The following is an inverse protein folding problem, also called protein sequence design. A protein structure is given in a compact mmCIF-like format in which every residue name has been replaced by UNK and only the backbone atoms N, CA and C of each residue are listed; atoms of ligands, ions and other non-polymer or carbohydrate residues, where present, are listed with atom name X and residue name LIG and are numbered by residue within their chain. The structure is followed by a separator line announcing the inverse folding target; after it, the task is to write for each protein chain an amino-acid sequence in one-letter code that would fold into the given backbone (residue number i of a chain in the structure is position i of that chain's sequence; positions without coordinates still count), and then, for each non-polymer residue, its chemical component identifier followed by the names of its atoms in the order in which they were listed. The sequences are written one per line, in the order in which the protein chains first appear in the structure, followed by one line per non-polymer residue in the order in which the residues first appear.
data_IF_441472433332
#
_entry.id   IF_441472433332
#
_cell.length_a   1.000
_cell.length_b   1.000
_cell.length_c   1.000
_cell.angle_alpha   90.00
_cell.angle_beta   90.00
_cell.angle_gamma   90.00
#
_symmetry.space_group_name_H-M   'P 1'
#
loop_
_entity.id
_entity.type
_entity.pdbx_description
1 polymer ?
#
# COMPACT_ATOMS: atom_id res chain seq x y z
N UNK A 1 47.94 6.03 42.98
CA UNK A 1 46.63 5.30 42.38
C UNK A 1 47.74 3.75 43.02
N UNK A 2 47.19 3.32 43.58
CA UNK A 2 47.63 1.68 43.81
C UNK A 2 47.57 0.42 42.11
N UNK A 3 48.96 -0.03 41.84
CA UNK A 3 49.06 -0.71 41.13
C UNK A 3 47.46 -1.77 40.45
N UNK A 4 47.11 -2.12 41.83
CA UNK A 4 45.87 -3.25 41.93
C UNK A 4 44.39 -2.21 41.43
N UNK A 5 44.15 -0.81 41.43
CA UNK A 5 43.35 -0.10 41.22
C UNK A 5 43.25 0.05 39.62
N UNK A 6 44.62 0.10 39.02
CA UNK A 6 44.60 0.19 37.78
C UNK A 6 44.74 -0.84 36.95
N UNK A 7 45.09 -1.78 37.48
CA UNK A 7 44.64 -3.69 36.89
C UNK A 7 43.32 -4.02 37.43
N UNK A 8 42.65 -3.77 38.02
CA UNK A 8 41.14 -3.92 38.21
C UNK A 8 40.61 -2.92 37.23
N UNK A 9 40.77 -1.52 37.03
CA UNK A 9 40.34 -0.87 36.04
C UNK A 9 40.22 -1.77 34.77
N UNK A 10 41.77 -1.47 34.33
CA UNK A 10 42.06 -2.00 32.73
C UNK A 10 41.19 -3.27 32.70
N UNK A 11 40.92 -4.61 33.76
CA UNK A 11 39.83 -5.41 33.81
C UNK A 11 38.51 -5.22 33.37
N UNK A 12 37.86 -4.51 34.00
CA UNK A 12 36.64 -3.87 33.80
C UNK A 12 36.23 -2.80 32.37
N UNK A 13 37.41 -3.01 32.07
CA UNK A 13 37.08 -2.44 30.49
C UNK A 13 37.36 -3.24 29.85
N UNK A 14 38.21 -4.16 29.41
CA UNK A 14 38.41 -4.93 28.75
C UNK A 14 36.81 -5.88 28.95
N UNK A 15 36.44 -6.10 29.64
CA UNK A 15 34.68 -6.70 29.90
C UNK A 15 33.70 -5.95 29.52
N UNK A 16 33.80 -4.64 29.76
CA UNK A 16 32.87 -3.72 28.87
C UNK A 16 32.93 -3.67 27.53
N UNK A 17 34.33 -3.37 26.99
CA UNK A 17 34.45 -3.92 25.42
C UNK A 17 33.67 -4.50 24.54
N UNK A 18 34.28 -6.31 25.09
CA UNK A 18 33.92 -7.31 25.00
C UNK A 18 31.87 -7.36 25.23
N UNK A 19 31.43 -6.99 25.98
CA UNK A 19 29.79 -7.11 26.41
C UNK A 19 29.52 -6.04 25.16
N UNK A 20 30.22 -5.04 25.23
CA UNK A 20 29.33 -4.32 23.58
C UNK A 20 29.73 -5.07 22.18
N UNK A 21 31.24 -5.35 22.27
CA UNK A 21 30.63 -6.89 21.09
C UNK A 21 30.34 -7.98 20.90
N UNK A 22 30.04 -8.31 21.82
CA UNK A 22 28.84 -9.50 22.05
C UNK A 22 27.31 -8.68 21.65
N UNK A 23 27.11 -7.69 21.88
CA UNK A 23 25.79 -7.10 21.81
C UNK A 23 25.98 -6.42 20.35
N UNK A 24 26.84 -6.00 19.75
CA UNK A 24 27.02 -5.83 18.37
C UNK A 24 26.69 -6.97 17.17
N UNK A 25 27.00 -8.34 17.68
CA UNK A 25 27.11 -9.81 17.07
C UNK A 25 25.63 -10.16 17.48
N UNK A 26 24.59 -9.95 17.99
CA UNK A 26 23.69 -10.21 18.32
C UNK A 26 22.67 -9.63 17.62
N UNK A 27 23.20 -8.10 17.61
CA UNK A 27 22.72 -6.76 16.68
C UNK A 27 22.93 -7.53 15.05
N UNK A 28 23.80 -7.80 14.22
CA UNK A 28 23.91 -8.56 13.04
C UNK A 28 22.97 -9.99 12.95
N UNK A 29 23.07 -10.92 14.03
CA UNK A 29 22.33 -12.16 14.35
C UNK A 29 20.71 -11.50 13.77
N UNK A 30 20.40 -10.25 14.51
CA UNK A 30 18.83 -9.96 14.48
C UNK A 30 17.90 -10.06 13.11
N UNK A 31 17.18 -10.95 12.84
CA UNK A 31 16.07 -11.08 12.12
C UNK A 31 15.18 -9.75 11.41
N UNK A 32 15.01 -9.25 12.66
CA UNK A 32 13.90 -7.74 12.49
C UNK A 32 14.73 -6.84 12.80
N UNK A 33 14.71 -5.87 11.59
CA UNK A 33 15.77 -4.42 11.61
C UNK A 33 15.14 -3.62 13.00
N UNK A 34 14.31 -3.81 13.49
CA UNK A 34 14.18 -2.96 15.19
C UNK A 34 15.40 -3.48 16.03
N UNK A 35 15.44 -4.53 16.26
CA UNK A 35 16.38 -5.34 17.14
C UNK A 35 18.02 -4.83 16.47
N UNK A 36 18.35 -4.83 15.29
CA UNK A 36 19.57 -4.48 14.91
C UNK A 36 19.71 -2.87 15.78
N UNK A 37 18.68 -2.05 15.07
CA UNK A 37 19.02 -0.87 15.68
C UNK A 37 19.08 -0.38 16.90
N UNK A 38 18.44 -1.26 18.12
CA UNK A 38 18.13 -1.36 19.22
C UNK A 38 19.01 -1.74 19.69
N UNK A 39 19.80 -2.80 19.58
CA UNK A 39 21.28 -3.29 19.69
C UNK A 39 22.48 -2.90 19.43
N UNK A 40 22.43 -1.98 18.64
CA UNK A 40 23.32 -1.08 17.77
C UNK A 40 23.71 0.24 18.92
N UNK A 41 22.57 0.73 19.18
CA UNK A 41 22.33 1.57 20.37
C UNK A 41 22.67 1.62 21.53
N UNK A 42 22.51 0.35 21.76
CA UNK A 42 23.04 -0.33 22.84
C UNK A 42 24.78 -0.55 23.28
N UNK A 43 24.78 -1.10 22.85
CA UNK A 43 26.30 -1.15 22.50
C UNK A 43 26.97 -0.28 21.99
N UNK A 44 26.95 0.84 21.07
CA UNK A 44 27.02 2.07 21.68
C UNK A 44 27.22 2.96 22.53
N UNK A 45 26.24 2.88 23.72
CA UNK A 45 26.02 3.53 24.86
C UNK A 45 27.36 2.94 25.68
N UNK A 46 26.78 1.11 25.67
CA UNK A 46 28.19 0.88 26.21
C UNK A 46 30.03 1.29 26.25
N UNK A 47 29.70 1.53 25.04
CA UNK A 47 30.78 1.87 24.68
C UNK A 47 31.62 3.10 24.84
N UNK A 48 31.27 3.82 24.74
CA UNK A 48 31.15 5.29 24.96
C UNK A 48 32.31 5.61 26.35
N UNK A 49 32.36 5.30 27.62
CA UNK A 49 32.57 5.18 28.54
C UNK A 49 34.09 4.66 28.53
N UNK A 50 34.04 3.41 28.08
CA UNK A 50 35.44 3.06 27.48
C UNK A 50 36.25 4.50 26.63
N UNK A 51 36.17 4.97 25.80
CA UNK A 51 36.68 5.91 24.60
C UNK A 51 36.99 7.30 25.18
N UNK A 52 35.94 7.60 26.92
CA UNK A 52 36.52 8.99 27.62
C UNK A 52 37.22 8.66 28.58
N UNK A 53 37.18 7.58 29.33
CA UNK A 53 37.76 7.07 30.75
C UNK A 53 39.03 6.40 30.70
N UNK A 54 39.18 5.68 29.43
CA UNK A 54 40.17 4.42 29.78
C UNK A 54 41.39 4.51 29.02
N UNK A 55 41.63 5.73 28.24
CA UNK A 55 42.95 5.94 27.50
C UNK A 55 43.30 7.41 28.16
N UNK A 56 44.43 7.19 28.02
CA UNK A 56 45.56 8.29 28.29
C UNK A 56 45.01 9.76 27.89
N UNK A 57 43.94 9.63 26.80
CA UNK A 57 43.40 10.92 26.31
C UNK A 57 42.28 10.49 25.80
N UNK A 58 40.91 11.16 25.88
CA UNK A 58 39.73 10.42 25.26
C UNK A 58 40.13 10.63 23.65
N UNK A 59 39.33 10.05 23.31
CA UNK A 59 38.80 9.58 21.70
C UNK A 59 38.09 10.10 21.60
N UNK A 60 37.96 11.35 21.34
CA UNK A 60 36.94 11.93 21.08
C UNK A 60 36.51 11.98 19.54
N UNK A 61 37.57 11.52 18.55
CA UNK A 61 36.94 11.14 17.22
C UNK A 61 36.18 10.30 17.12
N UNK A 62 36.06 9.00 18.06
CA UNK A 62 35.15 7.76 17.58
C UNK A 62 34.01 8.34 18.80
N UNK A 63 34.09 8.83 19.38
CA UNK A 63 32.91 9.31 20.53
C UNK A 63 31.73 10.36 19.28
N UNK A 64 32.56 11.27 18.49
CA UNK A 64 31.85 11.93 17.01
C UNK A 64 30.88 10.82 16.89
N UNK A 65 31.89 9.63 15.99
CA UNK A 65 31.28 9.06 14.86
C UNK A 65 30.39 7.56 15.58
N UNK A 66 30.70 7.28 16.67
CA UNK A 66 29.31 6.84 17.89
C UNK A 66 28.25 7.51 17.98
N UNK A 67 28.15 8.86 18.41
CA UNK A 67 27.10 9.61 18.33
C UNK A 67 26.66 9.76 17.15
N UNK A 68 26.91 10.34 15.82
CA UNK A 68 25.98 9.66 14.59
C UNK A 68 25.66 8.68 14.08
N UNK A 69 26.33 7.49 14.35
CA UNK A 69 25.90 6.23 14.40
C UNK A 69 24.78 5.80 15.09
N UNK A 70 24.24 6.49 16.16
CA UNK A 70 23.04 6.35 17.06
C UNK A 70 21.94 7.13 16.79
N UNK A 71 22.94 8.35 15.90
CA UNK A 71 21.23 9.33 16.01
C UNK A 71 20.95 8.83 14.69
N UNK A 72 21.52 8.25 13.56
CA UNK A 72 21.34 7.64 12.10
C UNK A 72 20.10 6.15 12.60
N UNK A 73 20.39 5.69 13.61
CA UNK A 73 19.76 4.18 14.11
C UNK A 73 18.62 4.85 14.93
N UNK A 74 18.37 5.74 15.96
CA UNK A 74 17.33 6.74 16.21
C UNK A 74 16.51 7.20 15.38
N UNK A 75 16.87 8.33 14.29
CA UNK A 75 16.13 8.46 13.27
C UNK A 75 15.18 7.51 12.73
N UNK A 76 16.27 6.06 12.28
CA UNK A 76 15.67 5.17 11.50
C UNK A 76 14.34 4.37 12.01
N UNK A 77 14.71 4.07 13.46
CA UNK A 77 13.61 3.71 14.38
C UNK A 77 12.47 4.77 14.89
N UNK A 78 12.52 5.75 14.73
CA UNK A 78 11.28 6.66 14.75
C UNK A 78 10.73 6.50 12.88
N UNK A 79 11.14 6.34 12.00
CA UNK A 79 10.54 6.23 10.78
C UNK A 79 9.96 4.71 11.00
N UNK A 80 10.72 3.92 11.42
CA UNK A 80 9.97 2.53 11.37
C UNK A 80 8.31 2.31 12.13
N UNK A 81 8.62 3.14 13.47
CA UNK A 81 7.38 3.40 14.44
C UNK A 81 6.31 3.98 13.76
N UNK A 82 6.54 5.65 12.98
CA UNK A 82 6.10 6.04 12.03
C UNK A 82 5.27 5.28 11.21
N UNK A 83 5.97 4.25 10.46
CA UNK A 83 5.17 3.44 9.41
C UNK A 83 4.42 2.54 9.98
N UNK A 84 4.62 1.78 11.26
CA UNK A 84 3.86 0.84 11.92
C UNK A 84 2.61 1.13 12.19
N UNK A 85 2.44 2.81 12.60
CA UNK A 85 1.09 2.91 13.02
C UNK A 85 -0.10 2.49 12.50
N UNK A 86 -0.93 1.62 12.84
CA UNK A 86 -2.54 1.56 12.30
C UNK A 86 -2.93 2.60 11.54
N UNK A 87 -3.41 2.58 10.55
CA UNK A 87 -3.87 3.20 9.86
C UNK A 87 -5.38 3.53 9.62
N UNK A 88 -6.26 3.97 10.52
CA UNK A 88 -7.85 3.96 10.66
C UNK A 88 -8.43 4.19 9.60
N UNK A 89 -8.85 3.59 8.58
CA UNK A 89 -9.94 3.43 7.67
C UNK A 89 -11.70 4.07 8.13
N UNK A 90 -12.00 4.76 7.55
CA UNK A 90 -13.46 4.84 8.01
C UNK A 90 -14.26 3.86 7.51
N UNK A 91 -15.17 3.79 8.09
CA UNK A 91 -16.19 2.69 7.86
C UNK A 91 -16.35 1.84 6.47
N UNK A 92 -16.46 3.51 5.70
CA UNK A 92 -17.03 3.20 4.04
C UNK A 92 -15.65 2.53 3.43
N UNK A 93 -14.35 3.25 3.92
CA UNK A 93 -13.25 2.80 3.74
C UNK A 93 -12.84 1.17 4.11
N UNK A 94 -13.14 0.75 4.68
CA UNK A 94 -12.88 -0.23 5.42
C UNK A 94 -13.41 -1.26 4.65
N UNK A 95 -15.35 -1.20 4.29
CA UNK A 95 -16.11 -2.19 3.46
C UNK A 95 -15.39 -1.58 2.19
N UNK A 96 -15.08 -0.77 1.31
CA UNK A 96 -14.51 -0.76 0.27
C UNK A 96 -13.00 -1.99 0.27
N UNK A 97 -12.41 -1.60 1.50
CA UNK A 97 -11.34 -2.48 1.39
C UNK A 97 -11.01 -3.86 1.31
N UNK A 98 -12.28 -4.19 2.35
CA UNK A 98 -12.86 -5.52 2.59
C UNK A 98 -13.19 -6.35 1.31
N UNK A 99 -14.08 -5.38 0.58
CA UNK A 99 -14.26 -5.95 -0.83
C UNK A 99 -13.66 -6.47 -1.86
N UNK A 100 -12.39 -5.32 -2.22
CA UNK A 100 -12.49 -5.28 -3.22
C UNK A 100 -10.20 -5.33 -3.50
N UNK A 101 -9.99 -4.69 -2.53
CA UNK A 101 -8.61 -3.77 -1.75
C UNK A 101 -7.79 -4.90 -1.05
N UNK A 102 -7.95 -5.89 -0.16
CA UNK A 102 -7.37 -6.83 0.59
C UNK A 102 -6.01 -6.92 0.13
N UNK A 103 -5.57 -7.13 -1.60
CA UNK A 103 -4.42 -7.67 -1.41
C UNK A 103 -3.25 -6.17 -1.24
N UNK A 104 -4.15 -5.11 -1.05
CA UNK A 104 -2.88 -4.20 -0.92
C UNK A 104 -2.90 -3.97 0.71
N UNK A 105 -1.61 -3.56 1.04
CA UNK A 105 -1.24 -3.23 2.35
C UNK A 105 -2.43 -2.01 2.47
N UNK A 106 -2.83 -1.75 3.74
CA UNK A 106 -4.05 -0.40 4.27
C UNK A 106 -3.39 1.14 4.18
N UNK A 107 -2.55 0.96 4.20
CA UNK A 107 -1.61 2.41 3.81
C UNK A 107 -1.02 2.24 2.69
N UNK A 108 -1.19 1.77 1.82
CA UNK A 108 -1.20 2.14 -0.09
C UNK A 108 -2.59 1.99 -0.54
N UNK A 109 -3.77 1.00 0.06
CA UNK A 109 -5.00 1.59 0.03
C UNK A 109 -5.51 2.93 0.30
N UNK A 110 -5.05 3.07 1.84
CA UNK A 110 -5.26 4.63 1.97
C UNK A 110 -4.93 5.70 0.88
N UNK A 111 -3.92 5.47 0.97
CA UNK A 111 -3.45 6.34 0.21
C UNK A 111 -4.35 6.80 -1.76
N UNK A 112 -4.04 5.19 -2.15
CA UNK A 112 -4.91 5.31 -3.46
C UNK A 112 -6.41 6.11 -3.45
N UNK A 113 -7.42 5.66 -2.13
CA UNK A 113 -9.00 6.40 -2.46
C UNK A 113 -8.71 7.81 -1.93
N UNK A 114 -7.56 8.52 -1.30
CA UNK A 114 -7.09 9.90 -0.70
C UNK A 114 -6.72 10.47 -2.43
N UNK A 115 -6.26 9.95 -3.16
CA UNK A 115 -5.97 10.57 -4.58
C UNK A 115 -7.35 10.20 -5.44
N UNK A 116 -8.00 9.88 -5.15
CA UNK A 116 -10.12 9.67 -5.87
C UNK A 116 -10.40 10.73 -4.95
N UNK A 117 -11.70 11.14 -6.01
CA UNK A 117 -13.20 11.95 -5.40
C UNK A 117 -14.01 11.12 -5.45
N UNK A 118 -14.63 11.31 -4.13
CA UNK A 118 -15.85 10.59 -4.20
C UNK A 118 -17.20 11.56 -4.51
N UNK A 119 -17.99 10.78 -5.69
CA UNK A 119 -19.04 11.95 -6.26
C UNK A 119 -20.43 10.81 -5.95
N UNK A 120 -21.13 11.50 -6.08
CA UNK A 120 -22.85 11.05 -6.05
C UNK A 120 -23.40 11.53 -7.46
N UNK A 121 -23.54 10.44 -8.26
CA UNK A 121 -24.08 10.73 -9.33
C UNK A 121 -25.71 10.70 -9.45
N UNK A 122 -26.80 11.26 -10.01
CA UNK A 122 -28.05 10.99 -10.23
C UNK A 122 -28.62 10.30 -10.70
N UNK A 123 -29.91 9.37 -10.72
CA UNK A 123 -30.07 8.36 -11.06
C UNK A 123 -30.04 8.64 -13.04
N UNK A 124 -30.43 7.76 -13.62
CA UNK A 124 -29.93 7.64 -14.79
C UNK A 124 -29.00 8.80 -15.77
N UNK A 125 -28.29 8.93 -15.15
CA UNK A 125 -27.40 10.48 -15.72
C UNK A 125 -26.42 9.13 -16.19
N UNK A 126 -26.15 9.84 -17.88
CA UNK A 126 -25.09 9.22 -18.57
C UNK A 126 -23.61 9.82 -17.97
N UNK A 127 -22.95 9.54 -17.92
CA UNK A 127 -21.74 9.81 -17.04
C UNK A 127 -20.27 9.34 -17.87
N UNK A 128 -20.19 7.88 -18.73
CA UNK A 128 -19.37 7.55 -19.61
C UNK A 128 -20.18 7.67 -21.10
N UNK A 129 -19.59 8.16 -22.25
CA UNK A 129 -19.96 8.11 -23.72
C UNK A 129 -18.77 7.32 -24.41
N UNK A 130 -19.35 6.68 -25.32
CA UNK A 130 -19.00 5.85 -26.04
C UNK A 130 -17.73 6.19 -27.14
N UNK A 131 -16.78 5.91 -27.50
CA UNK A 131 -15.71 6.47 -28.61
C UNK A 131 -15.49 7.44 -28.08
N UNK A 132 -15.52 8.03 -27.23
CA UNK A 132 -14.90 9.14 -26.18
C UNK A 132 -13.74 8.28 -25.91
N UNK A 133 -12.28 9.35 -25.56
CA UNK A 133 -11.25 9.63 -24.28
C UNK A 133 -11.66 9.72 -23.02
N UNK A 134 -11.42 8.61 -22.38
CA UNK A 134 -11.80 8.59 -21.00
C UNK A 134 -10.45 8.89 -20.23
N UNK A 135 -10.64 9.82 -19.69
CA UNK A 135 -8.95 10.54 -18.62
C UNK A 135 -9.77 9.88 -16.85
N UNK A 136 -10.43 9.07 -16.64
CA UNK A 136 -10.84 8.66 -15.57
C UNK A 136 -11.14 7.30 -15.21
N UNK A 137 -10.16 6.89 -14.11
CA UNK A 137 -10.92 5.59 -13.47
C UNK A 137 -11.69 5.84 -12.90
N UNK A 138 -12.70 4.93 -12.55
CA UNK A 138 -14.09 4.76 -11.43
C UNK A 138 -14.55 3.80 -10.75
N UNK A 139 -14.73 3.38 -9.85
CA UNK A 139 -14.93 2.76 -8.96
C UNK A 139 -16.45 3.17 -7.91
N UNK A 140 -17.37 2.09 -8.32
CA UNK A 140 -18.67 1.81 -7.67
C UNK A 140 -18.27 1.25 -6.01
N UNK A 141 -18.90 2.35 -5.44
CA UNK A 141 -19.03 2.09 -3.87
C UNK A 141 -20.22 2.07 -3.17
N UNK A 142 -21.41 2.68 -3.90
CA UNK A 142 -22.78 2.37 -3.46
C UNK A 142 -23.92 2.40 -4.98
N UNK A 143 -24.93 1.44 -5.19
CA UNK A 143 -25.27 1.01 -6.42
C UNK A 143 -25.07 0.54 -7.20
N UNK A 144 -25.44 0.94 -8.44
CA UNK A 144 -25.01 0.18 -9.93
C UNK A 144 -24.90 1.38 -10.58
N UNK A 145 -23.94 0.56 -11.73
CA UNK A 145 -24.10 1.39 -13.25
C UNK A 145 -24.50 0.46 -14.23
N UNK A 146 -25.08 1.01 -15.00
CA UNK A 146 -25.17 0.13 -16.22
C UNK A 146 -24.68 0.50 -17.48
N UNK A 147 -23.70 -0.26 -18.23
CA UNK A 147 -23.23 -0.81 -19.21
C UNK A 147 -24.07 -0.90 -20.67
N UNK A 148 -24.20 0.63 -21.73
CA UNK A 148 -24.55 -0.15 -23.00
C UNK A 148 -23.81 -0.69 -23.74
N UNK A 149 -23.63 -1.71 -24.22
CA UNK A 149 -22.89 -2.45 -25.71
C UNK A 149 -23.63 -1.71 -26.36
N UNK A 150 -22.25 -1.90 -27.61
CA UNK A 150 -23.19 -1.60 -29.15
C UNK A 150 -23.94 -2.42 -29.80
N UNK A 151 -24.26 -3.70 -29.21
CA UNK A 151 -25.29 -4.28 -30.22
C UNK A 151 -26.78 -4.36 -28.78
N UNK A 152 -27.23 -3.21 -28.13
CA UNK A 152 -27.85 -2.87 -27.51
C UNK A 152 -28.15 -3.42 -26.28
N UNK A 153 -27.12 -4.65 -25.66
CA UNK A 153 -26.90 -5.67 -24.33
C UNK A 153 -26.76 -4.53 -23.66
N UNK A 154 -27.38 -4.90 -22.18
CA UNK A 154 -26.78 -4.20 -21.40
C UNK A 154 -26.10 -5.02 -19.88
N UNK A 155 -25.02 -4.57 -19.37
CA UNK A 155 -24.73 -5.15 -18.35
C UNK A 155 -24.09 -4.50 -16.93
N UNK A 156 -24.58 -5.38 -16.20
CA UNK A 156 -25.03 -4.66 -14.51
C UNK A 156 -23.59 -4.24 -14.00
N UNK A 157 -23.26 -3.08 -13.82
CA UNK A 157 -21.89 -3.00 -12.76
C UNK A 157 -22.49 -2.73 -11.45
N UNK A 158 -22.26 -3.82 -10.38
CA UNK A 158 -22.66 -3.77 -9.10
C UNK A 158 -21.35 -2.56 -8.39
N UNK A 159 -22.12 -2.65 -7.17
CA UNK A 159 -21.04 -2.46 -6.04
C UNK A 159 -19.44 -3.11 -5.82
N UNK A 160 -18.65 -2.53 -6.29
CA UNK A 160 -16.79 -3.14 -6.39
C UNK A 160 -16.77 -3.45 -7.66
N UNK A 161 -17.09 -3.26 -8.96
CA UNK A 161 -16.96 -2.88 -9.88
C UNK A 161 -16.17 -1.76 -10.45
N UNK A 162 -15.18 -1.78 -11.41
CA UNK A 162 -14.50 -0.71 -11.94
C UNK A 162 -15.22 -0.30 -13.18
N UNK A 163 -15.06 0.52 -13.57
CA UNK A 163 -15.64 1.81 -14.82
C UNK A 163 -14.11 2.73 -15.61
N UNK A 164 -13.93 1.98 -16.71
CA UNK A 164 -12.78 2.58 -17.47
C UNK A 164 -11.64 2.10 -16.93
N UNK A 165 -11.53 0.75 -16.61
CA UNK A 165 -10.11 -0.25 -16.26
C UNK A 165 -9.71 -0.34 -17.59
N UNK A 166 -10.26 -0.52 -18.75
CA UNK A 166 -9.63 -1.58 -19.92
C UNK A 166 -9.55 -0.35 -20.82
N UNK A 167 -9.72 1.19 -21.10
CA UNK A 167 -9.52 2.58 -21.14
C UNK A 167 -8.07 3.02 -20.68
N UNK A 168 -7.77 2.45 -19.31
CA UNK A 168 -7.20 2.54 -18.31
C UNK A 168 -5.87 1.87 -18.67
N UNK A 169 -5.79 1.01 -18.93
CA UNK A 169 -4.66 -0.12 -19.09
C UNK A 169 -3.85 -0.32 -20.52
N UNK A 170 -5.48 0.05 -21.37
CA UNK A 170 -5.23 -0.13 -23.17
C UNK A 170 -4.48 1.52 -23.96
N UNK A 171 -5.36 2.36 -23.34
CA UNK A 171 -4.73 3.76 -23.60
C UNK A 171 -6.15 3.84 -24.81
N UNK A 172 -6.91 2.64 -25.17
CA UNK A 172 -7.71 2.77 -26.05
C UNK A 172 -9.35 3.83 -25.61
N UNK A 173 -10.11 4.58 -26.65
CA UNK A 173 -11.63 4.90 -26.25
C UNK A 173 -12.53 4.07 -25.33
N UNK A 174 -13.32 4.30 -24.67
CA UNK A 174 -14.61 3.66 -24.40
C UNK A 174 -15.11 2.97 -25.87
N UNK A 175 -15.24 1.78 -25.26
CA UNK A 175 -15.91 0.63 -25.91
C UNK A 175 -17.68 0.46 -25.96
N UNK A 176 -18.48 1.66 -24.65
CA UNK A 176 -19.98 1.52 -24.46
C UNK A 176 -19.94 2.94 -23.71
N UNK A 177 -21.43 2.82 -23.75
CA UNK A 177 -21.51 4.52 -22.62
C UNK A 177 -22.30 3.72 -21.32
N UNK A 178 -22.07 4.25 -20.34
CA UNK A 178 -22.06 4.09 -18.94
C UNK A 178 -23.28 4.93 -18.56
N UNK A 179 -24.41 4.48 -17.82
CA UNK A 179 -25.34 5.04 -16.76
C UNK A 179 -25.20 4.73 -15.47
N UNK A 180 -26.14 5.08 -14.82
CA UNK A 180 -26.54 4.97 -13.59
C UNK A 180 -27.75 4.10 -13.53
N UNK A 181 -27.90 3.45 -12.87
CA UNK A 181 -29.12 2.93 -12.52
C UNK A 181 -30.32 3.79 -11.75
N UNK A 182 -31.62 3.17 -11.53
CA UNK A 182 -32.83 3.57 -10.85
C UNK A 182 -32.46 4.73 -9.60
N UNK A 183 -31.20 4.32 -9.05
CA UNK A 183 -31.08 5.08 -7.96
C UNK A 183 -29.65 5.68 -7.72
N UNK A 184 -29.52 6.83 -7.03
CA UNK A 184 -28.51 6.99 -7.12
C UNK A 184 -26.75 6.32 -6.87
N UNK A 185 -25.79 6.77 -7.54
CA UNK A 185 -24.63 5.60 -7.68
C UNK A 185 -23.36 7.20 -6.83
N UNK A 186 -23.15 6.31 -5.89
CA UNK A 186 -21.53 6.64 -5.79
C UNK A 186 -20.88 6.33 -5.91
N UNK A 187 -19.51 6.79 -6.02
CA UNK A 187 -18.26 6.47 -7.09
C UNK A 187 -17.16 6.84 -6.46
N UNK A 188 -16.25 6.76 -6.44
CA UNK A 188 -14.93 7.21 -6.03
C UNK A 188 -14.31 7.12 -7.71
N UNK A 189 -13.85 8.49 -8.23
CA UNK A 189 -13.24 8.65 -9.54
C UNK A 189 -11.90 9.10 -9.78
N UNK A 190 -10.70 8.67 -10.32
CA UNK A 190 -8.96 8.92 -9.99
C UNK A 190 -9.17 9.95 -11.66
N UNK A 191 -8.12 10.86 -11.37
CA UNK A 191 -7.77 11.00 -12.96
C UNK A 191 -6.68 9.91 -13.52
N UNK A 192 -6.63 9.88 -14.98
CA UNK A 192 -6.19 8.50 -15.00
C UNK A 192 -5.08 8.96 -15.34
N UNK A 193 -4.36 10.30 -15.43
CA UNK A 193 -3.21 10.89 -15.75
C UNK A 193 -2.15 10.88 -14.29
N UNK A 194 -2.84 11.28 -13.24
CA UNK A 194 -2.51 11.71 -11.73
C UNK A 194 -2.65 10.31 -11.26
N UNK A 195 -3.09 9.29 -11.48
CA UNK A 195 -3.14 7.79 -11.01
C UNK A 195 -1.69 7.16 -11.49
N UNK A 196 -1.47 7.29 -13.09
CA UNK A 196 -0.66 6.52 -13.61
C UNK A 196 0.52 7.69 -12.97
N UNK A 197 1.11 8.59 -12.38
CA UNK A 197 1.96 9.42 -12.33
C UNK A 197 2.07 8.57 -10.68
N UNK A 198 1.03 8.33 -9.95
CA UNK A 198 1.23 8.22 -8.27
C UNK A 198 1.99 6.45 -8.60
N UNK A 199 1.61 5.67 -9.83
CA UNK A 199 2.09 4.45 -9.93
C UNK A 199 3.49 4.30 -10.63
N UNK A 200 3.71 5.31 -11.57
CA UNK A 200 5.23 5.25 -11.55
C UNK A 200 6.14 5.59 -10.28
N UNK A 201 7.31 4.40 -10.62
CA UNK A 201 7.94 4.30 -9.69
C UNK A 201 7.44 2.92 -8.61
N UNK A 202 6.26 2.42 -8.76
CA UNK A 202 5.71 1.79 -7.62
C UNK A 202 4.72 0.79 -8.12
N UNK A 203 6.51 -0.57 -8.98
CA UNK A 203 5.80 -1.69 -9.60
C UNK A 203 5.02 -2.64 -8.88
N UNK A 204 5.09 -2.81 -7.48
CA UNK A 204 4.49 -3.77 -6.96
C UNK A 204 2.89 -3.26 -6.46
N UNK A 205 2.72 -2.12 -6.57
CA UNK A 205 1.54 -1.23 -6.19
C UNK A 205 0.79 -1.15 -7.78
N UNK A 206 1.31 -1.23 -8.97
CA UNK A 206 1.12 -1.23 -10.33
C UNK A 206 0.46 -2.64 -10.67
N UNK A 207 1.31 -4.03 -10.28
CA UNK A 207 1.02 -5.33 -10.50
C UNK A 207 -0.31 -5.38 -9.41
N UNK A 208 -0.25 -5.07 -7.99
CA UNK A 208 -1.69 -5.52 -7.59
C UNK A 208 -2.81 -4.55 -7.92
N UNK A 209 -3.02 -3.70 -8.64
CA UNK A 209 -4.08 -3.00 -9.23
C UNK A 209 -4.26 -3.81 -10.33
N UNK A 210 -3.66 -4.15 -11.06
CA UNK A 210 -3.16 -4.86 -12.75
C UNK A 210 -3.85 -6.21 -12.56
N UNK A 211 -3.43 -7.30 -11.34
CA UNK A 211 -4.73 -8.17 -10.46
C UNK A 211 -6.08 -7.84 -9.99
N UNK A 212 -6.50 -6.84 -9.68
CA UNK A 212 -7.30 -6.77 -9.28
C UNK A 212 -8.49 -6.37 -10.33
N UNK A 213 -8.31 -5.14 -11.23
CA UNK A 213 -8.67 -5.36 -12.55
C UNK A 213 -8.91 -6.14 -13.39
N UNK A 214 -7.80 -7.18 -13.59
CA UNK A 214 -7.76 -8.75 -14.54
C UNK A 214 -9.31 -9.49 -13.48
N UNK A 215 -9.16 -9.58 -11.85
CA UNK A 215 -10.31 -10.61 -11.50
C UNK A 215 -11.51 -9.66 -11.87
N UNK A 216 -11.69 -8.49 -11.31
CA UNK A 216 -12.76 -7.75 -12.19
C UNK A 216 -13.22 -8.11 -13.80
N UNK A 217 -12.35 -7.81 -14.41
CA UNK A 217 -12.95 -8.28 -16.04
C UNK A 217 -12.98 -9.68 -16.27
N UNK A 218 -12.56 -10.35 -15.35
CA UNK A 218 -12.83 -12.05 -15.31
C UNK A 218 -14.64 -12.11 -14.71
N UNK A 219 -14.61 -11.55 -13.74
CA UNK A 219 -16.41 -11.48 -13.23
C UNK A 219 -17.32 -10.86 -13.93
N UNK A 220 -16.71 -9.88 -14.92
CA UNK A 220 -17.87 -9.10 -15.76
C UNK A 220 -17.92 -10.32 -16.89
N UNK A 221 -16.63 -11.30 -17.44
CA UNK A 221 -17.43 -11.72 -18.39
C UNK A 221 -18.15 -13.31 -18.07
N UNK A 222 -17.75 -13.72 -17.24
CA UNK A 222 -18.81 -14.75 -16.73
C UNK A 222 -20.37 -14.22 -16.27
N UNK A 223 -20.19 -13.38 -15.80
CA UNK A 223 -21.76 -12.66 -15.43
C UNK A 223 -22.75 -12.61 -17.08
N UNK A 224 -21.96 -12.37 -18.07
CA UNK A 224 -22.24 -11.97 -18.90
C UNK A 224 -22.52 -13.30 -20.00
N UNK A 225 -21.45 -14.58 -19.76
CA UNK A 225 -22.07 -15.72 -20.26
C UNK A 225 -23.04 -16.40 -19.29
N UNK A 226 -23.37 -16.08 -18.31
CA UNK A 226 -24.58 -16.53 -17.62
C UNK A 226 -25.88 -16.00 -17.82
N UNK A 227 -25.61 -14.94 -18.02
CA UNK A 227 -26.81 -14.67 -18.91
C UNK A 227 -27.04 -14.50 -20.15
N UNK A 228 -26.02 -14.92 -21.31
CA UNK A 228 -26.18 -15.41 -22.46
C UNK A 228 -26.79 -16.86 -22.69
N UNK A 229 -26.37 -18.17 -21.31
CA UNK A 229 -26.84 -19.10 -21.47
C UNK A 229 -28.65 -19.32 -20.53
N UNK A 230 -28.84 -18.79 -20.06
CA UNK A 230 -30.03 -18.28 -19.40
C UNK A 230 -31.11 -18.03 -20.94
N UNK A 231 -30.69 -16.62 -21.47
CA UNK A 231 -31.37 -16.43 -22.57
C UNK A 231 -31.71 -17.43 -23.92
N UNK A 232 -30.61 -18.48 -23.70
CA UNK A 232 -30.79 -19.39 -24.44
C UNK A 232 -31.90 -20.57 -24.10
N UNK A 233 -31.48 -20.95 -23.34
CA UNK A 233 -32.19 -21.82 -22.46
C UNK A 233 -33.96 -21.28 -22.50
N UNK A 234 -34.23 -20.16 -22.36
CA UNK A 234 -35.60 -19.38 -22.48
C UNK A 234 -36.14 -19.35 -23.81
N UNK A 235 -35.28 -18.81 -24.45
CA UNK A 235 -35.79 -19.29 -25.86
C UNK A 235 -36.41 -20.59 -26.41
N UNK A 236 -35.22 -21.97 -26.00
CA UNK A 236 -35.63 -23.01 -26.39
C UNK A 236 -37.29 -23.75 -25.52
N UNK A 237 -37.19 -22.92 -24.44
CA UNK A 237 -38.28 -23.73 -23.79
C UNK A 237 -39.60 -22.77 -24.51
N UNK A 238 -38.96 -21.85 -25.09
CA UNK A 238 -40.50 -21.30 -26.05
C UNK A 238 -41.22 -22.05 -27.97
N UNK A 239 -39.92 -22.49 -27.98
CA UNK A 239 -39.98 -23.39 -29.01
C UNK A 239 -40.30 -24.89 -29.13
N UNK A 240 -40.56 -25.18 -28.12
CA UNK A 240 -41.03 -26.70 -27.52
C UNK A 240 -42.50 -26.56 -26.98
#
# INVERSE_FOLDING_TARGET
MNEWNIFLGGMTLNILLNVANIIFLAAFMAKKIVWLRMLTIAGNIIVVPYYLYFLEQPLWNNIFWVCIYSLINLVMLFIIYLESRPIELSDLEQKIYDMTFKSLEPRVFKKLIDHGSLEELQPEANFVTRDTELDSLMYVVEGEAEVVLKHGDHIIIPTGGFIGEQSFITGEKTSADVTTGNEATKIIRWNSQELRKHLAGKETLKDNLDLIFTADLIHKLRDMEEDIDQIRHSQDLKIS
#
